data_IF_195093745484
#
_entry.id   IF_195093745484
#
_cell.length_a   1.000
_cell.length_b   1.000
_cell.length_c   1.000
_cell.angle_alpha   90.00
_cell.angle_beta   90.00
_cell.angle_gamma   90.00
#
_symmetry.space_group_name_H-M   'P 1'
#
loop_
_entity.id
_entity.type
_entity.pdbx_description
1 polymer ?
#
# COMPACT_ATOMS: atom_id res chain seq x y z
N UNK A 1 15.19 -24.34 0.04
CA UNK A 1 15.22 -22.34 -0.38
C UNK A 1 15.59 -21.79 0.85
N UNK A 2 16.21 -21.07 1.25
CA UNK A 2 16.54 -20.38 2.38
C UNK A 2 16.39 -19.24 2.75
N UNK A 3 15.46 -19.32 3.60
CA UNK A 3 14.78 -17.69 4.57
C UNK A 3 14.74 -17.84 5.57
N UNK A 4 15.38 -16.79 6.35
CA UNK A 4 14.36 -15.79 7.45
C UNK A 4 14.31 -14.60 6.46
N UNK A 5 12.51 -15.07 6.11
CA UNK A 5 11.90 -13.81 6.24
C UNK A 5 11.35 -12.43 7.06
N UNK A 6 12.22 -11.62 6.93
CA UNK A 6 12.10 -10.64 7.68
C UNK A 6 11.16 -9.06 7.13
N UNK A 7 10.55 -8.59 8.20
CA UNK A 7 10.02 -7.56 7.96
C UNK A 7 10.38 -6.67 6.55
N UNK A 8 12.04 -6.66 6.12
CA UNK A 8 12.96 -6.28 5.15
C UNK A 8 12.13 -6.61 4.15
N UNK A 9 11.70 -7.85 3.81
CA UNK A 9 11.19 -8.60 2.40
C UNK A 9 10.14 -8.66 2.08
N UNK A 10 8.72 -8.38 3.67
CA UNK A 10 7.76 -8.91 3.00
C UNK A 10 6.78 -7.82 3.44
N UNK A 11 5.83 -7.12 3.91
CA UNK A 11 4.82 -7.06 5.20
C UNK A 11 3.65 -8.09 4.72
N UNK A 12 3.13 -8.96 5.48
CA UNK A 12 1.68 -8.95 5.89
C UNK A 12 0.66 -8.33 6.28
N UNK A 13 -0.22 -7.65 5.66
CA UNK A 13 -1.43 -6.77 6.19
C UNK A 13 -2.31 -8.22 6.83
N UNK A 14 -2.50 -8.08 8.37
CA UNK A 14 -3.87 -9.15 8.59
C UNK A 14 -5.26 -8.77 7.99
N UNK A 15 -5.57 -9.62 6.73
CA UNK A 15 -6.28 -9.41 6.09
C UNK A 15 -7.72 -9.27 7.05
N UNK A 16 -8.17 -10.15 8.43
CA UNK A 16 -9.01 -9.69 9.29
C UNK A 16 -9.31 -8.44 9.78
N UNK A 17 -8.40 -7.70 10.28
CA UNK A 17 -8.60 -6.39 10.82
C UNK A 17 -8.26 -5.74 9.67
N UNK A 18 -7.46 -5.51 8.27
CA UNK A 18 -7.89 -4.67 7.45
C UNK A 18 -9.47 -4.83 7.49
N UNK A 19 -10.23 -6.05 6.99
CA UNK A 19 -11.36 -6.17 6.51
C UNK A 19 -12.41 -5.25 7.53
N UNK A 20 -12.16 -5.57 8.64
CA UNK A 20 -12.66 -4.73 10.19
C UNK A 20 -12.74 -3.21 10.20
N UNK A 21 -11.34 -2.65 9.72
CA UNK A 21 -11.20 -1.59 9.60
C UNK A 21 -11.92 -1.05 8.58
N UNK A 22 -12.12 -1.78 7.56
CA UNK A 22 -12.96 -1.05 5.97
C UNK A 22 -14.33 -0.75 6.67
N UNK A 23 -14.66 -1.78 7.28
CA UNK A 23 -16.17 -1.70 7.35
C UNK A 23 -16.23 -0.70 8.61
N UNK A 24 -15.94 -0.98 9.66
CA UNK A 24 -15.98 0.41 10.88
C UNK A 24 -15.82 2.16 9.82
N UNK A 25 -14.71 1.71 9.19
CA UNK A 25 -14.81 3.68 8.52
C UNK A 25 -15.97 3.35 7.82
N UNK A 26 -16.40 2.92 6.61
CA UNK A 26 -17.60 2.57 6.31
C UNK A 26 -18.75 3.14 7.21
N UNK A 27 -18.95 1.94 8.22
CA UNK A 27 -20.21 2.59 8.93
C UNK A 27 -20.16 3.88 9.89
N UNK A 28 -19.11 4.16 10.33
CA UNK A 28 -18.59 5.86 10.99
C UNK A 28 -18.61 6.93 9.71
N UNK A 29 -18.71 6.60 8.36
CA UNK A 29 -19.07 7.22 7.75
C UNK A 29 -17.54 8.39 7.06
N UNK A 30 -16.12 7.55 7.90
CA UNK A 30 -14.82 7.63 7.27
C UNK A 30 -14.50 6.57 6.96
N UNK A 31 -14.38 6.48 5.42
CA UNK A 31 -13.69 4.45 5.23
C UNK A 31 -12.60 5.15 4.53
N UNK A 32 -11.85 4.02 5.04
CA UNK A 32 -10.53 3.97 4.76
C UNK A 32 -10.09 4.35 2.84
N UNK A 33 -9.69 5.34 3.20
CA UNK A 33 -8.95 5.98 1.78
C UNK A 33 -7.88 5.26 1.19
N UNK A 34 -6.24 5.15 1.72
CA UNK A 34 -5.33 4.88 1.66
C UNK A 34 -4.72 3.75 2.69
N UNK A 35 -4.09 2.65 2.26
CA UNK A 35 -2.84 1.55 2.49
C UNK A 35 -1.95 2.28 2.15
N UNK A 36 -0.95 2.13 3.64
CA UNK A 36 0.83 2.73 3.48
C UNK A 36 1.32 1.46 3.37
N UNK A 37 2.76 0.84 2.93
CA UNK A 37 3.27 0.23 3.23
C UNK A 37 5.14 0.82 2.79
N UNK A 38 6.46 0.33 3.50
CA UNK A 38 7.53 0.90 3.28
C UNK A 38 8.38 0.55 2.89
N UNK A 39 8.98 0.44 2.03
CA UNK A 39 10.63 -0.50 1.57
C UNK A 39 11.84 0.01 2.14
N UNK A 40 12.31 -0.76 2.65
CA UNK A 40 13.57 -0.37 3.38
C UNK A 40 14.43 -0.84 2.22
N UNK A 41 15.98 0.39 2.38
CA UNK A 41 16.76 0.08 1.23
C UNK A 41 16.30 0.23 -0.11
N UNK A 42 15.41 0.09 -0.81
CA UNK A 42 14.76 0.10 -2.02
C UNK A 42 13.94 1.47 -2.06
N UNK A 43 13.56 1.42 -3.59
CA UNK A 43 12.53 2.52 -3.93
C UNK A 43 11.53 2.20 -4.07
N UNK A 44 10.62 3.36 -4.34
CA UNK A 44 8.98 3.14 -4.06
C UNK A 44 8.33 2.93 -5.05
N UNK A 45 8.68 1.77 -5.46
CA UNK A 45 7.45 1.12 -6.40
C UNK A 45 6.73 -0.29 -5.99
N UNK A 46 5.64 0.13 -6.71
CA UNK A 46 4.95 -0.79 -6.69
C UNK A 46 5.10 -2.47 -7.49
N UNK A 47 5.56 -3.58 -6.27
CA UNK A 47 5.75 -5.11 -6.86
C UNK A 47 4.89 -5.65 -7.40
N UNK A 48 5.19 -6.97 -7.71
CA UNK A 48 4.40 -8.13 -8.65
C UNK A 48 3.60 -8.68 -6.88
N UNK A 49 4.37 -8.40 -6.29
CA UNK A 49 3.99 -9.22 -5.36
C UNK A 49 2.89 -8.47 -4.59
N UNK A 50 3.00 -7.05 -4.43
CA UNK A 50 1.86 -6.29 -3.99
C UNK A 50 0.76 -6.26 -5.18
N UNK A 51 1.13 -5.92 -5.96
CA UNK A 51 -0.18 -6.82 -7.26
C UNK A 51 -1.34 -8.01 -6.83
N UNK A 52 -0.42 -9.13 -6.42
CA UNK A 52 -1.00 -10.31 -6.51
C UNK A 52 -1.11 -10.39 -5.10
N UNK A 53 -1.01 -9.45 -3.53
CA UNK A 53 -1.40 -9.31 -2.36
C UNK A 53 -3.26 -8.65 -2.63
N UNK A 54 -3.06 -7.21 -3.40
CA UNK A 54 -3.91 -6.31 -2.96
C UNK A 54 -4.64 -6.91 -4.40
N UNK A 55 -4.82 -7.60 -5.56
CA UNK A 55 -5.43 -7.28 -6.70
C UNK A 55 -5.72 -9.31 -6.97
N UNK A 56 -6.61 -9.49 -6.93
CA UNK A 56 -6.86 -11.02 -7.91
C UNK A 56 -8.15 -10.92 -8.77
N UNK A 57 -8.00 -11.61 -9.92
CA UNK A 57 -9.16 -12.08 -10.95
C UNK A 57 -9.29 -10.56 -11.34
N UNK A 58 -8.70 -9.29 -11.86
CA UNK A 58 -9.00 -8.11 -12.30
C UNK A 58 -9.91 -6.91 -10.65
N UNK A 59 -10.06 -7.46 -9.77
CA UNK A 59 -10.55 -6.78 -8.50
C UNK A 59 -9.53 -6.92 -7.50
N UNK A 60 -9.70 -5.58 -6.80
CA UNK A 60 -9.45 -4.74 -5.72
C UNK A 60 -9.90 -5.81 -4.74
N UNK A 61 -8.66 -5.73 -3.51
CA UNK A 61 -9.25 -6.74 -2.35
C UNK A 61 -9.91 -5.99 -1.67
N UNK A 62 -9.35 -4.42 -1.50
CA UNK A 62 -10.02 -3.32 -0.94
C UNK A 62 -9.85 -2.11 -1.94
N UNK A 63 -11.02 -1.25 -1.83
CA UNK A 63 -11.08 -0.24 -2.38
C UNK A 63 -10.80 1.20 -2.20
N UNK A 64 -9.41 0.76 -2.09
CA UNK A 64 -8.44 2.15 -1.65
C UNK A 64 -7.57 2.22 -2.24
N UNK A 65 -6.44 3.49 -2.72
CA UNK A 65 -5.28 3.34 -3.10
C UNK A 65 -4.10 3.42 -2.05
N UNK A 66 -2.74 2.98 -2.59
CA UNK A 66 -1.64 2.21 -1.87
C UNK A 66 -0.24 3.82 -2.03
N UNK A 67 0.22 3.58 -0.88
CA UNK A 67 1.00 4.53 -0.73
C UNK A 67 2.35 3.46 -0.58
N UNK A 68 3.30 4.01 -1.54
CA UNK A 68 4.86 3.02 -1.30
C UNK A 68 5.75 4.07 -0.83
N UNK A 69 6.30 3.34 0.53
CA UNK A 69 7.39 4.80 1.15
C UNK A 69 8.74 4.36 0.78
N UNK A 70 9.74 4.83 0.04
CA UNK A 70 10.93 4.45 0.39
C UNK A 70 12.18 4.89 1.54
N UNK A 71 12.49 3.51 2.28
CA UNK A 71 13.22 4.29 3.29
C UNK A 71 14.82 4.34 3.18
N UNK A 72 15.58 5.17 3.10
CA UNK A 72 16.96 4.57 2.81
C UNK A 72 18.10 5.12 4.27
N UNK A 73 18.39 4.51 4.58
CA UNK A 73 19.56 5.00 6.15
C UNK A 73 18.68 5.45 7.10
N UNK A 74 17.57 5.08 7.22
CA UNK A 74 16.75 5.50 8.65
C UNK A 74 15.52 6.21 8.10
N UNK A 75 15.93 6.87 6.70
CA UNK A 75 14.84 8.43 6.40
C UNK A 75 14.35 8.27 5.17
N UNK A 76 12.90 8.57 5.17
CA UNK A 76 12.39 8.51 4.15
C UNK A 76 13.09 9.40 3.08
N UNK A 77 13.73 8.59 1.65
CA UNK A 77 13.78 9.13 0.80
C UNK A 77 12.63 9.61 -0.58
N UNK A 78 11.75 8.82 -0.54
CA UNK A 78 10.64 8.83 -1.77
C UNK A 78 9.47 8.30 -0.96
N UNK A 79 8.11 8.95 -1.60
CA UNK A 79 6.83 8.50 -1.61
C UNK A 79 5.95 8.30 -2.93
N UNK A 80 5.37 7.15 -3.21
CA UNK A 80 4.49 7.28 -4.41
C UNK A 80 3.37 6.54 -4.19
N UNK A 81 2.39 7.17 -4.88
CA UNK A 81 0.83 6.77 -4.85
C UNK A 81 0.35 5.97 -5.82
N UNK A 82 0.20 4.42 -5.55
CA UNK A 82 0.05 3.61 -6.56
C UNK A 82 -1.75 3.30 -6.47
N UNK A 83 -2.73 3.29 -7.68
CA UNK A 83 -3.78 3.04 -7.90
C UNK A 83 -4.09 2.22 -8.82
N UNK A 84 -4.83 1.21 -8.75
CA UNK A 84 -5.60 -0.12 -9.51
C UNK A 84 -5.64 0.53 -10.61
N UNK A 85 -5.71 -0.55 -11.51
CA UNK A 85 -6.11 -0.25 -13.05
C UNK A 85 -7.21 -1.10 -13.15
N UNK A 86 -8.75 -0.62 -13.02
CA UNK A 86 -10.05 -1.36 -13.10
C UNK A 86 -9.94 -2.74 -14.38
N UNK A 87 -10.43 -3.99 -13.97
CA UNK A 87 -10.57 -4.63 -15.10
C UNK A 87 -9.06 -5.58 -15.40
N UNK A 88 -7.49 -5.13 -14.84
CA UNK A 88 -6.60 -5.86 -14.50
C UNK A 88 -6.24 -5.94 -13.07
N UNK A 89 -4.86 -6.67 -12.99
CA UNK A 89 -4.39 -7.14 -11.38
C UNK A 89 -3.53 -6.33 -11.26
N UNK A 90 -3.31 -5.26 -12.46
CA UNK A 90 -2.35 -3.70 -12.07
C UNK A 90 -1.96 -2.87 -11.50
N UNK A 91 -1.41 -1.81 -11.45
CA UNK A 91 -1.50 -0.45 -10.75
C UNK A 91 -0.21 0.00 -11.45
N UNK A 92 -0.81 1.78 -11.54
CA UNK A 92 -0.32 2.45 -12.06
C UNK A 92 0.46 3.85 -10.99
N UNK A 93 1.41 4.67 -11.24
CA UNK A 93 1.61 5.45 -10.09
C UNK A 93 0.53 6.71 -10.59
N UNK A 94 -0.34 7.32 -9.59
CA UNK A 94 -0.95 8.61 -9.80
C UNK A 94 0.06 9.96 -8.95
N UNK A 95 -0.61 11.08 -8.88
CA UNK A 95 -0.25 11.72 -8.26
C UNK A 95 -0.40 11.90 -6.91
N UNK A 96 0.81 12.33 -5.60
CA UNK A 96 0.74 12.72 -4.38
C UNK A 96 1.11 13.92 -4.19
N UNK A 97 0.00 14.62 -3.61
CA UNK A 97 0.95 16.24 -3.17
C UNK A 97 0.81 16.66 -1.82
N UNK A 98 1.56 16.38 -1.09
CA UNK A 98 1.82 16.96 0.39
C UNK A 98 1.54 18.40 0.86
N UNK A 99 0.27 18.70 1.25
CA UNK A 99 0.28 20.12 1.96
C UNK A 99 0.97 20.03 3.38
N UNK A 100 2.15 20.57 3.53
CA UNK A 100 2.13 20.54 4.64
C UNK A 100 1.39 21.84 5.57
N UNK A 101 0.90 21.35 7.02
CA UNK A 101 0.25 22.24 7.62
C UNK A 101 0.86 22.66 8.48
N UNK A 102 1.39 24.13 8.27
CA UNK A 102 1.88 25.09 9.10
C UNK A 102 1.13 25.04 10.24
N UNK A 103 1.85 24.99 11.76
CA UNK A 103 1.03 24.53 12.94
C UNK A 103 0.98 25.96 13.38
#
# INVERSE_FOLDING_TARGET
>A
MTFPRTSNTYFKINELRAARTFEQGQAEGRPVKVIYHSHCDAGAYFSEEDAATFANGGQLMWPCAYIVVSIMDGKVAERRLWVHEPGTNDFKESTLTIQESTP
#
